data_IF_337313257832
#
_entry.id   IF_337313257832
#
_cell.length_a   1.000
_cell.length_b   1.000
_cell.length_c   1.000
_cell.angle_alpha   90.00
_cell.angle_beta   90.00
_cell.angle_gamma   90.00
#
_symmetry.space_group_name_H-M   'P 1'
#
loop_
_entity.id
_entity.type
_entity.pdbx_description
1 polymer ?
#
# COMPACT_ATOMS: atom_id res chain seq x y z
N UNK A 1 15.44 19.04 10.92
CA UNK A 1 14.20 18.74 11.12
C UNK A 1 14.29 17.46 10.26
N UNK A 2 15.06 16.41 11.33
CA UNK A 2 14.99 14.71 10.39
C UNK A 2 13.65 13.90 10.51
N UNK A 3 12.68 13.94 9.51
CA UNK A 3 11.74 13.39 9.55
C UNK A 3 12.12 11.61 9.81
N UNK A 4 11.73 11.20 10.78
CA UNK A 4 12.31 9.76 11.08
C UNK A 4 11.11 8.73 9.91
N UNK A 5 11.48 8.69 9.15
CA UNK A 5 10.27 7.56 8.40
C UNK A 5 10.34 6.48 8.72
N UNK A 6 9.30 6.03 9.60
CA UNK A 6 9.15 4.56 10.27
C UNK A 6 8.86 3.92 8.94
N UNK A 7 9.48 2.70 8.88
CA UNK A 7 8.90 2.08 7.66
C UNK A 7 7.82 1.77 7.70
N UNK A 8 6.83 1.67 6.32
CA UNK A 8 5.92 1.35 6.66
C UNK A 8 5.42 -0.07 6.70
N UNK A 9 4.54 -0.75 7.53
CA UNK A 9 4.33 -2.18 7.34
C UNK A 9 4.26 -2.77 5.82
N UNK A 10 4.91 -3.98 5.65
CA UNK A 10 4.39 -4.13 4.07
C UNK A 10 3.06 -4.64 4.19
N UNK A 11 2.50 -4.30 2.78
CA UNK A 11 1.02 -4.78 2.36
C UNK A 11 0.86 -6.65 2.46
N UNK A 12 -0.02 -7.02 3.09
CA UNK A 12 -0.04 -8.18 3.49
C UNK A 12 -0.93 -8.77 1.78
N UNK A 13 -1.33 -10.18 1.93
CA UNK A 13 -2.41 -10.52 1.14
C UNK A 13 -3.87 -10.09 2.06
N UNK A 14 -3.80 -9.98 3.17
CA UNK A 14 -5.12 -9.85 3.72
C UNK A 14 -5.24 -8.22 3.30
N UNK A 15 -4.78 -7.21 3.69
CA UNK A 15 -5.41 -5.89 3.11
C UNK A 15 -5.71 -5.98 1.85
N UNK A 16 -7.09 -5.12 1.96
CA UNK A 16 -8.10 -5.12 0.53
C UNK A 16 -8.38 -3.66 -0.23
N UNK A 17 -8.32 -3.50 -1.54
CA UNK A 17 -8.64 -2.49 -1.71
C UNK A 17 -9.99 -1.82 -1.44
N UNK A 18 -9.92 -0.39 -1.21
CA UNK A 18 -11.20 -0.17 -0.85
C UNK A 18 -12.21 0.24 -1.64
N UNK A 19 -11.80 0.26 -2.82
CA UNK A 19 -12.96 -0.12 -4.21
C UNK A 19 -13.39 -1.09 -4.85
N UNK A 20 -12.61 -2.27 -4.67
CA UNK A 20 -13.27 -3.04 -5.02
C UNK A 20 -12.87 -4.39 -4.21
N UNK A 21 -11.88 -4.47 -2.85
CA UNK A 21 -11.83 -5.48 -2.28
C UNK A 21 -10.60 -6.52 -3.14
N UNK A 22 -10.30 -6.53 -4.17
CA UNK A 22 -9.27 -7.27 -4.34
C UNK A 22 -7.54 -6.79 -3.77
N UNK A 23 -6.87 -7.60 -3.48
CA UNK A 23 -5.46 -7.47 -2.81
C UNK A 23 -5.18 -6.02 -3.27
N UNK A 24 -4.55 -5.47 -1.18
CA UNK A 24 -4.04 -4.09 -2.35
C UNK A 24 -2.38 -4.02 -2.18
N UNK A 25 -1.94 -3.51 -2.89
CA UNK A 25 -0.66 -3.13 -3.45
C UNK A 25 -0.36 -1.77 -2.81
N UNK A 26 -0.78 -0.70 -2.89
CA UNK A 26 -0.92 0.65 -2.63
C UNK A 26 -1.12 1.07 -1.69
N UNK A 27 -0.88 2.05 -0.50
CA UNK A 27 -1.47 2.29 0.55
C UNK A 27 -1.02 3.66 0.65
N UNK A 28 -2.21 4.74 0.47
CA UNK A 28 -2.00 6.13 0.62
C UNK A 28 -2.38 6.65 2.16
N UNK A 29 -1.30 7.38 2.60
CA UNK A 29 -1.53 7.64 3.99
C UNK A 29 -1.95 9.38 3.48
N UNK A 30 -3.30 9.84 3.63
CA UNK A 30 -3.79 11.06 3.60
C UNK A 30 -3.28 12.18 4.62
N UNK A 31 -2.97 13.38 3.90
CA UNK A 31 -3.04 14.67 4.62
C UNK A 31 -3.75 15.21 5.57
N UNK A 32 -5.19 14.59 5.62
CA UNK A 32 -6.16 14.77 6.90
C UNK A 32 -5.86 13.67 7.63
N UNK A 33 -4.74 12.57 7.53
CA UNK A 33 -4.98 11.60 8.45
C UNK A 33 -5.46 10.23 7.86
N UNK A 34 -5.07 9.49 8.53
CA UNK A 34 -5.72 7.87 8.07
C UNK A 34 -5.18 7.67 6.75
N UNK A 35 -5.53 6.37 5.95
CA UNK A 35 -5.06 5.59 5.20
C UNK A 35 -6.35 5.10 3.98
N UNK A 36 -5.94 4.97 2.91
CA UNK A 36 -6.77 3.73 1.69
C UNK A 36 -5.80 2.88 0.84
N UNK A 37 -6.78 1.91 1.01
CA UNK A 37 -6.07 1.21 0.26
C UNK A 37 -5.83 0.77 -1.27
N UNK A 38 -5.45 0.86 -2.17
CA UNK A 38 -5.61 0.16 -3.47
C UNK A 38 -5.23 -1.23 -3.97
N UNK A 39 -5.92 -1.41 -5.02
CA UNK A 39 -5.13 -3.00 -6.00
C UNK A 39 -4.43 -2.22 -6.89
N UNK A 40 -3.52 -2.18 -7.47
CA UNK A 40 -2.57 -1.99 -8.55
C UNK A 40 -3.58 -1.87 -9.75
N UNK A 41 -4.47 -1.67 -9.85
CA UNK A 41 -5.15 -1.24 -10.89
C UNK A 41 -5.98 0.06 -10.48
N UNK A 42 -6.91 -0.06 -9.76
CA UNK A 42 -7.11 1.46 -8.90
C UNK A 42 -6.39 2.48 -8.41
N UNK A 43 -4.95 1.94 -7.79
CA UNK A 43 -3.78 2.81 -7.59
C UNK A 43 -3.28 3.92 -9.17
N UNK A 44 -2.95 2.97 -10.02
CA UNK A 44 -2.97 3.51 -11.52
C UNK A 44 -4.20 4.55 -11.99
N UNK A 45 -5.40 4.48 -11.67
CA UNK A 45 -6.03 4.72 -12.12
C UNK A 45 -6.37 6.49 -11.30
N UNK A 46 -6.61 6.21 -9.99
CA UNK A 46 -6.75 6.93 -9.20
C UNK A 46 -5.33 8.10 -8.81
N UNK A 47 -3.99 7.38 -9.68
CA UNK A 47 -2.67 8.18 -8.99
C UNK A 47 -2.82 9.72 -9.20
N UNK A 48 -3.44 10.19 -10.44
CA UNK A 48 -2.97 11.84 -10.10
C UNK A 48 -3.93 12.87 -9.41
N UNK A 49 -4.92 12.14 -8.35
CA UNK A 49 -5.63 12.55 -7.66
C UNK A 49 -5.21 12.23 -6.39
N UNK A 50 -4.64 10.98 -5.98
CA UNK A 50 -4.63 10.65 -4.52
C UNK A 50 -2.43 11.27 -4.94
N UNK A 51 -1.93 11.93 -5.39
CA UNK A 51 -0.86 12.49 -5.32
C UNK A 51 -0.93 13.70 -4.78
N UNK A 52 -2.58 14.29 -5.17
CA UNK A 52 -2.58 15.94 -4.47
C UNK A 52 -2.84 15.82 -2.87
N UNK A 53 -3.62 14.37 -2.40
CA UNK A 53 -4.04 13.99 -1.39
C UNK A 53 -3.31 13.60 -0.45
N UNK A 54 -2.53 13.01 -0.57
CA UNK A 54 -0.97 12.37 -0.62
C UNK A 54 -0.31 12.57 0.86
N UNK A 55 -0.11 12.77 1.82
CA UNK A 55 1.11 12.77 2.45
C UNK A 55 2.29 11.40 2.44
N UNK A 56 1.58 10.25 1.91
CA UNK A 56 2.61 9.41 2.14
C UNK A 56 2.12 7.68 0.69
N UNK A 57 2.34 7.98 0.07
CA UNK A 57 2.17 7.16 -1.45
C UNK A 57 3.03 5.77 -0.65
N UNK A 58 2.76 4.21 -0.10
CA UNK A 58 3.73 3.01 -0.10
C UNK A 58 3.29 2.23 -1.03
N UNK A 59 3.91 2.43 -2.58
CA UNK A 59 3.70 1.44 -3.88
C UNK A 59 4.28 0.49 -3.99
N UNK A 60 3.76 -1.28 -3.82
CA UNK A 60 4.42 -2.84 -3.91
C UNK A 60 3.83 -3.44 -4.81
N UNK A 61 3.67 -2.37 -5.84
CA UNK A 61 3.29 -3.25 -7.27
C UNK A 61 4.70 -3.97 -7.95
N UNK A 62 5.46 -4.09 -7.68
CA UNK A 62 6.65 -4.21 -8.13
C UNK A 62 7.07 -6.06 -7.61
N UNK A 63 5.64 -6.37 -6.71
CA UNK A 63 5.79 -7.70 -6.06
C UNK A 63 4.86 -8.44 -7.17
N UNK A 64 4.43 -7.98 -8.04
CA UNK A 64 3.70 -8.55 -9.06
C UNK A 64 4.14 -9.28 -9.71
N UNK A 65 5.23 -8.39 -10.38
CA UNK A 65 6.24 -8.94 -11.54
C UNK A 65 7.40 -9.45 -10.92
N UNK A 66 8.01 -9.88 -9.98
CA UNK A 66 8.85 -10.49 -9.40
C UNK A 66 8.31 -11.84 -8.51
N UNK A 67 7.41 -13.01 -8.79
CA UNK A 67 7.06 -14.22 -8.36
C UNK A 67 7.73 -15.24 -8.22
N UNK A 68 8.00 -16.28 -6.84
CA UNK A 68 6.82 -16.31 -5.95
C UNK A 68 6.69 -16.21 -4.30
N UNK A 69 5.51 -16.05 -3.88
CA UNK A 69 4.43 -15.42 -2.66
C UNK A 69 5.24 -15.93 -1.55
N UNK A 70 5.85 -14.76 -1.02
CA UNK A 70 6.44 -14.87 0.63
C UNK A 70 5.17 -14.89 1.10
N UNK A 71 4.69 -16.09 1.46
CA UNK A 71 4.11 -16.68 3.01
C UNK A 71 4.54 -15.99 4.18
N UNK A 72 4.38 -14.27 4.41
CA UNK A 72 4.53 -13.81 5.73
C UNK A 72 4.30 -14.78 6.98
N UNK A 73 4.86 -16.23 7.36
CA UNK A 73 4.70 -16.55 8.43
C UNK A 73 5.05 -15.81 9.49
N UNK A 74 4.35 -15.42 10.74
CA UNK A 74 5.21 -14.43 11.90
C UNK A 74 5.53 -15.46 12.67
N UNK A 75 7.01 -15.59 12.68
CA UNK A 75 7.81 -16.28 13.61
C UNK A 75 7.28 -15.39 14.71
N UNK A 76 6.49 -16.42 15.31
CA UNK A 76 6.31 -16.04 16.99
C UNK A 76 6.10 -17.32 17.69
N UNK A 77 7.23 -18.32 18.14
CA UNK A 77 7.42 -19.40 19.20
C UNK A 77 7.44 -20.35 18.78
#
# INVERSE_FOLDING_TARGET
MTTVLTPATPLTAADRCDRCGAQAYLRVVLLSGGELLFCAHHGRKFEPELKKIAAEIQDETERLTSAPAAHAEPEDR
#
